data_IF_389309136921
#
_entry.id   IF_389309136921
#
_cell.length_a   1.000
_cell.length_b   1.000
_cell.length_c   1.000
_cell.angle_alpha   90.00
_cell.angle_beta   90.00
_cell.angle_gamma   90.00
#
_symmetry.space_group_name_H-M   'P 1'
#
loop_
_entity.id
_entity.type
_entity.pdbx_description
1 polymer ?
#
# COMPACT_ATOMS: atom_id res chain seq x y z
N UNK A 1 2.33 -9.74 -8.14
CA UNK A 1 0.93 -8.95 -8.74
C UNK A 1 -0.41 -10.25 -8.43
N UNK A 2 -1.05 -10.05 -7.59
CA UNK A 2 -2.17 -10.93 -7.00
C UNK A 2 -3.26 -10.41 -7.63
N UNK A 3 -3.61 -11.18 -8.70
CA UNK A 3 -5.23 -10.78 -9.18
C UNK A 3 -5.80 -11.98 -8.56
N UNK A 4 -6.19 -10.61 -7.61
CA UNK A 4 -7.30 -11.29 -6.65
C UNK A 4 -8.88 -11.20 -7.86
N UNK A 5 -8.99 -11.89 -8.84
CA UNK A 5 -10.51 -12.13 -9.79
C UNK A 5 -11.44 -12.20 -8.18
N UNK A 6 -11.96 -11.43 -8.05
CA UNK A 6 -13.56 -11.50 -7.27
C UNK A 6 -14.68 -11.93 -8.27
N UNK A 7 -14.92 -13.12 -8.05
CA UNK A 7 -16.47 -13.27 -9.14
C UNK A 7 -18.18 -12.87 -8.24
N UNK A 8 -17.76 -11.43 -8.49
CA UNK A 8 -18.95 -10.79 -8.21
C UNK A 8 -20.07 -10.96 -9.38
N UNK A 9 -20.24 -12.19 -9.26
CA UNK A 9 -21.84 -12.23 -10.62
C UNK A 9 -22.74 -11.91 -10.13
N UNK A 10 -22.86 -10.58 -9.97
CA UNK A 10 -24.35 -10.25 -10.29
C UNK A 10 -25.02 -10.43 -11.51
N UNK A 11 -25.70 -11.24 -12.07
CA UNK A 11 -25.90 -11.89 -12.98
C UNK A 11 -27.41 -11.29 -13.47
N UNK A 12 -27.69 -9.99 -13.82
CA UNK A 12 -29.34 -9.29 -13.97
C UNK A 12 -29.36 -10.02 -15.65
N UNK A 13 -30.22 -11.05 -16.09
CA UNK A 13 -30.95 -11.37 -17.07
C UNK A 13 -29.77 -11.69 -18.40
N UNK A 14 -29.49 -13.28 -18.61
CA UNK A 14 -29.17 -13.61 -19.91
C UNK A 14 -29.89 -13.35 -21.02
N UNK A 15 -29.51 -12.54 -21.74
CA UNK A 15 -30.79 -12.28 -22.73
C UNK A 15 -29.55 -12.08 -24.00
N UNK A 16 -29.54 -12.86 -24.58
CA UNK A 16 -28.10 -12.64 -25.56
C UNK A 16 -29.16 -11.95 -27.12
N UNK A 17 -28.80 -11.30 -27.76
CA UNK A 17 -28.99 -10.73 -29.00
C UNK A 17 -27.06 -10.99 -29.86
N UNK A 18 -27.10 -11.84 -30.53
CA UNK A 18 -26.01 -12.23 -31.46
C UNK A 18 -26.10 -11.59 -32.49
N UNK A 19 -24.97 -10.96 -32.86
CA UNK A 19 -25.02 -10.17 -34.16
C UNK A 19 -24.62 -11.14 -35.65
N UNK A 20 -25.26 -11.06 -35.99
CA UNK A 20 -25.60 -12.02 -37.33
C UNK A 20 -24.69 -11.70 -38.99
N UNK A 21 -23.59 -12.30 -38.39
CA UNK A 21 -22.94 -12.64 -40.28
C UNK A 21 -22.05 -13.59 -40.41
N UNK A 22 -22.34 -14.79 -40.75
CA UNK A 22 -21.65 -15.33 -42.39
C UNK A 22 -20.59 -16.15 -41.36
N UNK A 23 -20.41 -17.28 -41.58
CA UNK A 23 -19.60 -18.56 -41.76
C UNK A 23 -18.01 -17.96 -41.28
N UNK A 24 -17.48 -18.49 -39.97
CA UNK A 24 -16.16 -18.38 -39.66
C UNK A 24 -16.21 -19.65 -38.24
N UNK A 25 -15.55 -20.68 -38.41
CA UNK A 25 -15.15 -21.74 -37.85
C UNK A 25 -15.54 -20.86 -36.24
N UNK A 26 -16.55 -21.18 -35.42
CA UNK A 26 -16.79 -20.88 -34.12
C UNK A 26 -15.83 -21.18 -33.15
N UNK A 27 -15.12 -19.59 -32.83
CA UNK A 27 -14.26 -19.12 -31.80
C UNK A 27 -14.99 -19.79 -30.54
N UNK A 28 -15.44 -20.74 -29.91
CA UNK A 28 -15.83 -20.94 -28.77
C UNK A 28 -15.53 -19.82 -27.54
N UNK A 29 -16.41 -18.82 -27.59
CA UNK A 29 -15.63 -17.93 -26.75
C UNK A 29 -15.60 -18.37 -25.01
N UNK A 30 -14.43 -18.18 -24.82
CA UNK A 30 -14.59 -18.85 -23.30
C UNK A 30 -14.73 -17.76 -22.40
N UNK A 31 -15.08 -17.67 -21.06
CA UNK A 31 -14.93 -17.20 -20.08
C UNK A 31 -13.47 -16.49 -19.32
N UNK A 32 -12.77 -14.90 -19.04
CA UNK A 32 -11.52 -15.20 -19.03
C UNK A 32 -10.86 -16.13 -18.10
N UNK A 33 -11.78 -16.17 -17.11
CA UNK A 33 -11.42 -16.96 -15.32
C UNK A 33 -12.08 -18.52 -15.90
N UNK A 34 -12.70 -18.58 -16.76
CA UNK A 34 -12.87 -20.48 -17.24
C UNK A 34 -11.31 -20.80 -17.82
N UNK A 35 -10.63 -20.20 -19.23
CA UNK A 35 -9.26 -20.09 -19.88
C UNK A 35 -8.35 -19.86 -18.69
N UNK A 36 -8.30 -19.09 -17.80
CA UNK A 36 -7.69 -19.86 -16.48
C UNK A 36 -7.22 -20.64 -15.59
N UNK A 37 -8.42 -21.03 -15.16
CA UNK A 37 -8.64 -22.56 -14.54
C UNK A 37 -8.21 -23.42 -15.65
N UNK A 38 -8.89 -23.33 -16.84
CA UNK A 38 -8.46 -24.40 -17.78
C UNK A 38 -6.54 -24.79 -17.68
N UNK A 39 -6.13 -23.38 -17.83
CA UNK A 39 -4.48 -23.27 -18.03
C UNK A 39 -3.74 -24.31 -16.57
N UNK A 40 -4.47 -23.58 -15.53
CA UNK A 40 -4.06 -24.16 -13.69
C UNK A 40 -4.11 -25.87 -14.13
N UNK A 41 -5.28 -26.23 -14.67
CA UNK A 41 -5.41 -27.66 -14.24
C UNK A 41 -4.39 -28.33 -15.50
N UNK A 42 -3.83 -27.67 -16.02
CA UNK A 42 -3.17 -28.20 -16.89
C UNK A 42 -1.52 -27.95 -16.87
N UNK A 43 -1.11 -27.01 -15.68
CA UNK A 43 -0.07 -26.78 -15.56
C UNK A 43 0.65 -27.98 -14.84
N UNK A 44 0.24 -28.83 -14.40
CA UNK A 44 0.45 -30.27 -14.53
C UNK A 44 1.82 -30.73 -15.48
N UNK A 45 1.92 -30.19 -16.52
CA UNK A 45 2.71 -30.20 -18.41
C UNK A 45 2.99 -29.07 -19.01
N UNK A 46 3.36 -27.66 -18.19
CA UNK A 46 4.13 -27.09 -18.74
C UNK A 46 4.59 -25.86 -17.78
N UNK A 47 5.71 -25.15 -17.59
CA UNK A 47 5.99 -24.06 -16.93
C UNK A 47 5.93 -23.01 -16.39
N UNK A 48 5.12 -22.39 -15.43
CA UNK A 48 5.65 -21.00 -15.27
C UNK A 48 4.71 -19.53 -15.70
N UNK A 49 3.66 -19.66 -16.48
CA UNK A 49 3.56 -18.83 -16.88
C UNK A 49 1.87 -18.13 -15.96
N UNK A 50 1.17 -18.99 -15.70
CA UNK A 50 0.20 -19.14 -14.54
C UNK A 50 0.58 -19.29 -13.07
N UNK A 51 1.88 -19.24 -13.22
CA UNK A 51 2.55 -19.73 -11.53
C UNK A 51 2.01 -18.18 -10.44
N UNK A 52 1.62 -18.46 -9.29
CA UNK A 52 1.04 -17.63 -8.62
C UNK A 52 -0.47 -17.24 -8.82
N UNK A 53 -1.01 -17.45 -9.37
CA UNK A 53 -2.41 -17.54 -9.78
C UNK A 53 -3.18 -18.07 -8.78
N UNK A 54 -4.18 -17.40 -7.63
CA UNK A 54 -4.87 -18.39 -7.35
C UNK A 54 -6.37 -17.79 -7.51
N UNK A 55 -7.18 -18.64 -8.05
CA UNK A 55 -8.67 -18.59 -8.12
C UNK A 55 -9.64 -18.75 -6.58
N UNK A 56 -10.50 -17.73 -5.98
CA UNK A 56 -11.48 -18.27 -5.26
C UNK A 56 -12.49 -17.46 -5.43
N UNK A 57 -14.03 -18.71 -5.15
CA UNK A 57 -15.14 -18.47 -5.32
C UNK A 57 -15.96 -18.31 -4.73
N UNK A 58 -16.75 -17.77 -3.91
CA UNK A 58 -17.65 -17.33 -3.40
C UNK A 58 -19.30 -17.63 -4.11
N UNK A 59 -20.43 -18.36 -3.44
CA UNK A 59 -21.49 -18.71 -3.78
C UNK A 59 -22.86 -18.54 -3.43
N UNK A 60 -23.24 -17.26 -3.50
CA UNK A 60 -24.80 -17.09 -2.55
C UNK A 60 -26.38 -17.65 -3.23
N UNK A 61 -26.59 -18.91 -3.03
CA UNK A 61 -27.52 -19.56 -3.67
C UNK A 61 -26.59 -20.92 -4.36
N UNK A 62 -27.54 -21.39 -5.46
CA UNK A 62 -26.79 -22.64 -6.57
C UNK A 62 -27.17 -22.22 -7.71
N UNK A 63 -26.08 -22.65 -8.50
CA UNK A 63 -25.75 -22.40 -10.06
C UNK A 63 -27.19 -23.67 -10.70
N UNK A 64 -27.82 -22.59 -11.35
CA UNK A 64 -29.11 -23.46 -11.96
C UNK A 64 -28.33 -24.46 -13.06
N UNK A 65 -28.84 -25.68 -13.88
CA UNK A 65 -28.25 -26.05 -14.82
C UNK A 65 -28.41 -25.38 -16.29
N UNK A 66 -29.53 -24.41 -16.59
CA UNK A 66 -29.62 -23.51 -17.23
C UNK A 66 -28.39 -22.45 -17.89
N UNK A 67 -28.01 -22.27 -16.37
CA UNK A 67 -26.65 -21.11 -16.52
C UNK A 67 -25.27 -21.58 -17.01
N UNK A 68 -24.50 -21.46 -18.23
CA UNK A 68 -23.32 -22.02 -18.56
C UNK A 68 -22.18 -21.30 -17.74
N UNK A 69 -22.65 -19.99 -17.52
CA UNK A 69 -21.56 -18.72 -16.26
C UNK A 69 -20.98 -19.38 -15.03
N UNK A 70 -21.74 -19.88 -14.65
CA UNK A 70 -21.71 -20.47 -12.86
C UNK A 70 -21.29 -21.70 -12.73
N UNK A 71 -21.23 -22.59 -13.92
CA UNK A 71 -21.09 -23.94 -13.84
C UNK A 71 -19.99 -24.82 -13.32
N UNK A 72 -19.93 -25.00 -12.38
CA UNK A 72 -19.37 -25.59 -11.43
C UNK A 72 -19.27 -27.32 -11.31
N UNK A 73 -18.40 -28.19 -12.01
CA UNK A 73 -18.59 -29.56 -11.83
C UNK A 73 -18.96 -29.97 -10.44
N UNK A 74 -20.11 -30.98 -10.51
CA UNK A 74 -20.68 -31.29 -9.22
C UNK A 74 -21.46 -30.54 -8.28
N UNK A 75 -21.64 -29.16 -8.61
CA UNK A 75 -22.65 -28.18 -7.75
C UNK A 75 -24.05 -27.78 -8.90
N UNK A 76 -24.12 -27.91 -10.22
CA UNK A 76 -25.23 -27.98 -10.67
C UNK A 76 -26.51 -28.89 -9.83
N UNK A 77 -27.53 -28.00 -10.01
CA UNK A 77 -28.90 -28.03 -9.47
C UNK A 77 -29.78 -28.03 -10.53
N UNK A 78 -30.63 -28.69 -10.63
CA UNK A 78 -32.20 -28.26 -11.43
C UNK A 78 -33.14 -27.18 -10.69
N UNK A 79 -33.39 -26.07 -10.89
CA UNK A 79 -34.17 -25.32 -10.40
C UNK A 79 -33.80 -25.12 -8.90
N UNK A 80 -32.94 -24.33 -8.20
CA UNK A 80 -32.24 -23.93 -7.14
C UNK A 80 -33.10 -23.07 -6.64
N UNK A 81 -33.48 -23.12 -4.84
CA UNK A 81 -33.78 -21.91 -4.59
C UNK A 81 -33.24 -20.67 -4.23
N UNK A 82 -33.73 -19.75 -4.84
CA UNK A 82 -33.27 -18.06 -4.56
C UNK A 82 -32.92 -17.97 -3.65
N UNK A 83 -31.70 -17.04 -3.23
CA UNK A 83 -31.34 -16.60 -1.96
C UNK A 83 -31.16 -15.01 -1.77
N UNK A 84 -31.43 -14.91 -0.95
CA UNK A 84 -31.56 -13.15 -0.56
C UNK A 84 -30.18 -12.57 -1.02
N UNK A 85 -29.98 -11.87 -2.08
CA UNK A 85 -28.31 -11.45 -2.54
C UNK A 85 -28.10 -10.00 -2.42
N UNK A 86 -29.52 -8.64 -1.99
CA UNK A 86 -29.43 -7.26 -2.15
C UNK A 86 -30.54 -7.15 -1.19
N UNK A 87 -30.71 -6.33 -0.34
CA UNK A 87 -31.97 -5.30 0.36
C UNK A 87 -31.66 -4.04 -0.70
N UNK A 88 -32.67 -3.93 -1.19
CA UNK A 88 -33.30 -2.68 -1.73
C UNK A 88 -33.40 -1.82 -1.12
N UNK A 89 -34.46 -2.37 0.09
CA UNK A 89 -35.33 -0.76 0.66
C UNK A 89 -35.41 -1.35 1.79
N UNK A 90 -35.25 -0.27 3.06
CA UNK A 90 -35.46 -0.57 4.44
C UNK A 90 -36.65 0.08 4.54
N UNK A 91 -37.77 -0.04 5.58
CA UNK A 91 -38.50 0.53 6.35
C UNK A 91 -38.79 0.45 7.36
N UNK A 92 -37.92 1.66 8.39
CA UNK A 92 -37.97 1.39 9.71
C UNK A 92 -38.93 0.96 10.63
N UNK A 93 -39.30 -0.45 11.77
CA UNK A 93 -40.06 -0.28 12.33
C UNK A 93 -40.62 -0.02 13.01
N UNK A 94 -40.56 1.59 13.47
CA UNK A 94 -41.37 2.48 14.17
C UNK A 94 -42.53 3.11 12.99
N UNK A 95 -42.11 2.75 11.97
CA UNK A 95 -43.56 3.16 10.62
C UNK A 95 -44.31 2.39 11.29
N UNK A 96 -44.25 0.96 11.94
CA UNK A 96 -45.74 0.61 11.89
C UNK A 96 -46.60 1.15 13.12
N UNK A 97 -45.56 2.19 13.93
CA UNK A 97 -46.29 1.93 15.40
C UNK A 97 -47.49 2.92 14.77
N UNK A 98 -48.59 2.94 15.20
CA UNK A 98 -49.72 3.87 15.17
C UNK A 98 -49.88 4.77 16.20
N UNK A 99 -49.23 4.85 17.52
CA UNK A 99 -49.35 5.71 18.43
C UNK A 99 -48.29 6.74 18.29
N UNK A 100 -48.20 7.68 18.37
CA UNK A 100 -47.09 8.63 18.14
C UNK A 100 -46.44 8.84 18.90
N UNK A 101 -47.07 8.84 20.27
CA UNK A 101 -46.13 8.95 21.40
C UNK A 101 -44.83 7.74 21.43
N UNK A 102 -45.36 6.26 21.33
CA UNK A 102 -44.55 5.23 21.34
C UNK A 102 -43.50 5.23 20.53
N UNK A 103 -44.73 5.57 18.59
CA UNK A 103 -43.36 5.79 17.61
C UNK A 103 -42.22 6.73 18.05
N UNK A 104 -42.37 8.02 18.66
CA UNK A 104 -41.41 8.91 18.89
C UNK A 104 -40.21 8.33 19.85
N UNK A 105 -40.62 7.23 21.16
CA UNK A 105 -40.38 6.33 21.84
C UNK A 105 -39.18 5.82 21.09
N UNK A 106 -39.76 4.72 20.24
CA UNK A 106 -39.13 3.58 20.04
C UNK A 106 -37.69 3.82 18.68
N UNK A 107 -38.42 5.02 18.22
CA UNK A 107 -37.57 5.54 17.08
C UNK A 107 -35.93 6.49 18.00
N UNK A 108 -36.28 7.13 19.12
CA UNK A 108 -35.31 7.27 19.88
C UNK A 108 -34.55 6.31 20.88
N UNK A 109 -35.30 5.31 20.87
CA UNK A 109 -34.01 4.08 21.55
C UNK A 109 -33.24 3.16 20.44
N UNK A 110 -34.13 3.46 18.98
CA UNK A 110 -33.39 2.84 18.07
C UNK A 110 -32.31 3.95 17.19
N UNK A 111 -32.45 5.06 17.81
CA UNK A 111 -31.28 5.95 17.31
C UNK A 111 -30.15 5.37 18.73
N UNK A 112 -30.38 5.76 19.62
CA UNK A 112 -29.72 5.28 21.12
C UNK A 112 -28.73 4.05 20.94
N UNK A 113 -29.46 2.94 20.19
CA UNK A 113 -28.51 1.46 19.87
C UNK A 113 -28.08 1.31 19.12
N UNK A 114 -28.36 2.26 18.22
CA UNK A 114 -27.48 2.24 16.55
C UNK A 114 -26.37 3.11 16.88
N UNK A 115 -26.36 4.58 17.36
CA UNK A 115 -25.74 5.57 16.94
C UNK A 115 -24.61 5.32 18.46
N UNK A 116 -25.47 5.51 19.66
CA UNK A 116 -24.67 5.61 21.05
C UNK A 116 -24.25 4.36 21.81
N UNK A 117 -24.74 3.20 21.24
CA UNK A 117 -24.19 1.53 21.46
C UNK A 117 -25.76 1.42 22.63
N UNK A 118 -26.36 2.04 22.67
CA UNK A 118 -27.42 1.91 23.99
C UNK A 118 -27.60 2.79 25.24
N UNK A 119 -26.51 3.24 25.18
CA UNK A 119 -25.71 3.80 26.35
C UNK A 119 -25.90 5.32 26.31
N UNK A 120 -27.09 5.97 25.94
CA UNK A 120 -26.87 7.90 25.84
C UNK A 120 -28.15 8.23 24.98
N UNK A 121 -28.56 9.07 24.66
CA UNK A 121 -29.30 9.49 23.78
C UNK A 121 -28.64 10.37 22.38
N UNK A 122 -29.44 10.39 21.56
CA UNK A 122 -29.23 11.33 20.23
C UNK A 122 -29.42 12.63 20.66
N UNK A 123 -28.87 13.89 20.34
CA UNK A 123 -29.06 14.84 20.42
C UNK A 123 -28.57 15.90 19.43
N UNK A 124 -29.32 16.34 18.19
CA UNK A 124 -29.18 16.73 17.04
C UNK A 124 -28.21 15.70 16.03
N UNK A 125 -26.83 15.74 15.75
CA UNK A 125 -25.46 14.84 15.50
C UNK A 125 -24.74 14.75 16.22
N UNK A 126 -25.19 14.28 17.64
CA UNK A 126 -24.04 14.08 19.09
C UNK A 126 -24.64 13.11 19.75
N UNK A 127 -23.69 12.11 20.97
CA UNK A 127 -24.52 11.75 21.60
C UNK A 127 -24.14 11.73 22.51
N UNK A 128 -25.55 12.35 23.01
CA UNK A 128 -25.58 12.34 24.88
C UNK A 128 -24.74 11.12 25.83
N UNK A 129 -23.95 10.87 26.07
CA UNK A 129 -23.81 9.11 27.12
C UNK A 129 -24.00 9.38 28.13
N UNK A 130 -24.73 8.40 28.55
CA UNK A 130 -24.90 8.61 30.15
C UNK A 130 -23.60 8.39 31.08
N UNK A 131 -23.53 8.20 32.33
CA UNK A 131 -22.57 8.62 33.47
C UNK A 131 -21.87 6.77 33.19
N UNK A 132 -22.54 5.63 32.89
CA UNK A 132 -22.06 4.55 32.74
C UNK A 132 -20.79 4.35 31.54
N UNK A 133 -21.40 5.44 30.63
CA UNK A 133 -20.90 5.15 29.38
C UNK A 133 -19.05 5.61 29.23
N UNK A 134 -18.89 6.39 30.06
CA UNK A 134 -16.84 6.81 30.26
C UNK A 134 -16.06 5.83 30.77
N UNK A 135 -15.29 6.16 29.83
CA UNK A 135 -14.03 5.09 29.71
C UNK A 135 -13.30 5.56 30.84
N UNK A 136 -12.18 4.48 31.20
CA UNK A 136 -11.22 5.09 32.07
C UNK A 136 -10.49 6.29 32.30
N UNK A 137 -10.21 7.27 31.62
CA UNK A 137 -10.05 8.37 31.56
C UNK A 137 -10.65 9.30 31.89
N UNK A 138 -12.31 8.91 31.84
CA UNK A 138 -13.54 9.99 31.98
C UNK A 138 -13.55 10.37 30.97
N UNK A 139 -13.42 9.74 29.66
CA UNK A 139 -13.92 10.84 28.51
C UNK A 139 -15.02 9.40 27.88
N UNK A 140 -16.12 10.17 27.24
CA UNK A 140 -17.30 9.46 27.00
C UNK A 140 -17.18 8.35 25.63
N UNK A 141 -17.58 7.53 25.59
CA UNK A 141 -17.44 6.28 25.41
C UNK A 141 -18.92 5.34 24.89
N UNK A 142 -19.95 6.28 24.76
CA UNK A 142 -21.24 5.61 23.84
C UNK A 142 -20.75 5.42 22.46
N UNK A 143 -20.29 6.51 21.72
CA UNK A 143 -20.40 6.27 20.54
C UNK A 143 -18.93 5.56 20.20
N UNK A 144 -19.02 4.47 19.62
CA UNK A 144 -17.42 3.93 20.03
C UNK A 144 -16.65 4.40 18.27
N UNK A 145 -15.14 4.91 18.83
CA UNK A 145 -14.42 5.58 17.78
C UNK A 145 -13.82 4.38 17.06
N UNK A 146 -14.00 4.07 15.69
CA UNK A 146 -13.73 2.89 14.96
C UNK A 146 -11.81 3.15 14.81
N UNK A 147 -11.39 1.87 14.37
CA UNK A 147 -10.25 2.17 13.85
C UNK A 147 -10.11 2.40 12.32
N UNK A 148 -9.36 3.34 12.40
CA UNK A 148 -8.98 3.70 10.29
C UNK A 148 -8.32 2.51 10.06
N UNK A 149 -8.55 2.18 8.98
CA UNK A 149 -7.85 1.12 8.24
C UNK A 149 -6.81 1.53 7.35
N UNK A 150 -5.44 2.13 7.92
CA UNK A 150 -4.39 1.91 6.66
C UNK A 150 -4.00 0.73 5.85
N UNK A 151 -4.02 1.93 4.19
CA UNK A 151 -3.34 1.23 3.49
C UNK A 151 -2.05 1.71 2.20
N UNK A 152 -2.02 0.82 1.83
CA UNK A 152 -0.80 1.44 0.42
C UNK A 152 -1.85 1.71 -0.63
N UNK A 153 -1.90 3.04 -1.35
CA UNK A 153 -2.09 3.65 -1.86
C UNK A 153 -2.54 2.69 -3.12
N UNK A 154 -3.19 2.07 -4.02
CA UNK A 154 -3.25 0.93 -4.86
C UNK A 154 -2.83 1.95 -5.70
N UNK A 155 -2.78 3.21 -6.65
CA UNK A 155 -2.32 3.76 -7.72
C UNK A 155 -0.75 4.17 -7.84
N UNK A 156 -0.13 3.76 -6.70
CA UNK A 156 1.09 4.56 -6.72
C UNK A 156 2.11 3.52 -5.49
N UNK A 157 2.62 2.72 -6.52
CA UNK A 157 3.32 1.06 -6.24
C UNK A 157 4.68 2.24 -5.33
N UNK A 158 5.21 1.83 -4.12
CA UNK A 158 6.40 1.78 -3.50
C UNK A 158 7.76 1.97 -4.29
N UNK A 159 8.64 3.12 -4.25
CA UNK A 159 9.69 3.08 -5.17
C UNK A 159 10.99 2.91 -3.94
N UNK A 160 12.04 3.51 -4.36
CA UNK A 160 13.30 3.58 -3.78
C UNK A 160 12.91 4.22 -2.15
N UNK A 161 12.68 5.62 -2.40
CA UNK A 161 12.44 6.99 -1.47
C UNK A 161 10.97 7.27 -1.45
N UNK A 162 10.47 6.78 -2.18
CA UNK A 162 8.67 6.99 -2.33
C UNK A 162 7.60 5.93 -1.43
N UNK A 163 7.04 6.36 -0.76
CA UNK A 163 5.73 5.13 -0.07
C UNK A 163 4.45 6.35 -0.20
N UNK A 164 3.40 5.96 -0.65
CA UNK A 164 2.10 6.67 -0.28
C UNK A 164 0.72 6.00 0.15
N UNK A 165 0.64 6.01 1.04
CA UNK A 165 -0.41 5.75 2.06
C UNK A 165 -2.12 6.46 1.94
N UNK A 166 -3.15 5.29 2.18
CA UNK A 166 -4.33 5.97 1.97
C UNK A 166 -5.16 5.37 3.28
N UNK A 167 -6.50 5.94 3.80
CA UNK A 167 -7.14 5.76 4.70
C UNK A 167 -8.65 6.42 4.19
N UNK A 168 -9.35 5.63 4.57
CA UNK A 168 -11.15 6.29 4.67
C UNK A 168 -11.90 6.74 5.98
N UNK A 169 -11.79 8.31 5.84
CA UNK A 169 -12.21 8.68 7.29
C UNK A 169 -13.61 7.76 7.78
N UNK A 170 -13.58 8.18 9.36
CA UNK A 170 -14.49 6.93 10.03
C UNK A 170 -15.26 7.72 10.80
N UNK A 171 -15.50 8.89 10.90
CA UNK A 171 -16.57 10.00 11.31
C UNK A 171 -17.63 9.76 10.86
N UNK A 172 -18.60 9.10 11.88
CA UNK A 172 -19.82 8.51 11.55
C UNK A 172 -21.11 10.08 11.17
N UNK A 173 -21.68 9.57 10.75
CA UNK A 173 -22.31 10.89 10.44
C UNK A 173 -23.27 11.56 11.73
N UNK A 174 -23.65 10.99 12.86
CA UNK A 174 -23.91 10.91 14.05
C UNK A 174 -23.15 10.43 15.22
N UNK A 175 -22.68 11.07 16.14
CA UNK A 175 -21.82 10.25 17.29
C UNK A 175 -20.63 11.32 17.62
N UNK A 176 -19.80 10.69 17.62
CA UNK A 176 -18.20 11.66 17.83
C UNK A 176 -17.77 11.73 16.58
N UNK A 177 -16.65 12.89 17.05
CA UNK A 177 -16.57 13.98 15.72
C UNK A 177 -14.97 14.20 15.75
N UNK A 178 -13.98 13.48 14.80
CA UNK A 178 -13.19 13.64 14.71
C UNK A 178 -12.14 14.87 14.43
N UNK A 179 -10.98 15.01 15.57
CA UNK A 179 -9.97 16.38 15.31
C UNK A 179 -9.02 16.17 14.71
N UNK A 180 -8.82 14.77 14.52
CA UNK A 180 -7.11 14.39 14.14
C UNK A 180 -6.69 13.21 13.66
N UNK A 181 -6.06 12.99 12.97
CA UNK A 181 -5.26 11.23 12.52
C UNK A 181 -3.93 11.75 12.87
N UNK A 182 -3.30 10.49 13.51
CA UNK A 182 -2.07 10.86 13.92
C UNK A 182 -0.96 9.41 12.96
N UNK A 183 0.11 9.93 12.49
CA UNK A 183 0.51 9.04 12.05
C UNK A 183 1.75 8.66 12.75
N UNK A 184 2.41 7.50 12.56
CA UNK A 184 3.82 7.58 13.51
C UNK A 184 4.35 6.91 12.33
N UNK A 185 5.60 7.28 12.24
CA UNK A 185 6.50 5.82 11.10
C UNK A 185 7.52 5.56 11.66
N UNK A 186 8.55 4.93 11.40
CA UNK A 186 9.69 4.43 12.41
C UNK A 186 9.97 3.56 10.74
N UNK A 187 11.78 3.32 10.64
CA UNK A 187 12.66 2.35 9.95
C UNK A 187 12.84 1.19 11.53
N UNK A 188 12.45 0.03 10.51
CA UNK A 188 12.83 -1.16 11.21
C UNK A 188 14.02 -2.11 10.81
N UNK A 189 15.05 -2.11 11.70
CA UNK A 189 16.37 -2.33 11.42
C UNK A 189 16.35 -4.23 11.66
N UNK A 190 15.49 -4.73 12.67
CA UNK A 190 15.45 -6.22 13.03
C UNK A 190 14.15 -6.06 13.27
N UNK A 191 12.90 -6.68 12.75
CA UNK A 191 11.64 -6.92 13.18
C UNK A 191 11.47 -7.70 14.88
N UNK A 192 12.64 -8.25 14.76
CA UNK A 192 12.37 -9.05 16.22
C UNK A 192 12.51 -8.41 17.59
N UNK A 193 13.46 -6.78 17.24
CA UNK A 193 13.58 -6.17 18.40
C UNK A 193 12.75 -5.98 19.13
N UNK A 194 12.27 -5.57 20.57
CA UNK A 194 11.40 -4.61 21.07
C UNK A 194 11.15 -3.29 20.55
N UNK A 195 9.77 -2.97 20.60
CA UNK A 195 9.51 -1.44 20.04
C UNK A 195 9.64 -0.36 21.31
N UNK A 196 11.13 -0.43 21.20
CA UNK A 196 11.66 0.65 22.57
C UNK A 196 10.93 2.22 22.34
N UNK A 197 11.20 2.17 20.79
CA UNK A 197 11.49 3.47 20.08
C UNK A 197 10.52 3.92 19.75
N UNK A 198 9.61 4.93 19.77
CA UNK A 198 8.36 5.07 19.18
C UNK A 198 8.87 6.08 18.35
N UNK A 199 8.38 5.78 16.92
CA UNK A 199 9.00 6.85 15.37
C UNK A 199 8.45 7.99 15.54
N UNK A 200 8.73 8.70 14.55
CA UNK A 200 8.34 10.26 14.19
C UNK A 200 6.94 10.14 14.52
N UNK A 201 6.10 11.13 14.88
CA UNK A 201 4.80 11.04 14.89
C UNK A 201 4.65 12.52 14.31
N UNK A 202 3.35 12.27 13.45
CA UNK A 202 3.16 13.40 12.39
C UNK A 202 1.30 13.79 12.87
N UNK A 203 1.17 15.11 13.00
CA UNK A 203 -0.35 14.99 13.31
C UNK A 203 -0.94 15.47 11.52
N UNK A 204 -2.06 14.85 11.31
CA UNK A 204 -2.15 15.47 9.94
C UNK A 204 -3.15 16.96 9.79
N UNK A 205 -3.42 17.54 11.11
CA UNK A 205 -4.03 18.88 10.89
C UNK A 205 -3.03 19.80 11.30
N UNK A 206 -2.07 19.70 12.39
CA UNK A 206 -1.06 20.59 12.77
C UNK A 206 0.98 20.35 12.33
N UNK A 207 0.78 18.93 11.91
CA UNK A 207 2.19 19.39 10.93
C UNK A 207 1.81 19.28 9.69
N UNK A 208 0.82 18.51 9.10
CA UNK A 208 0.59 18.66 7.53
C UNK A 208 0.00 19.20 6.76
N UNK A 209 -1.25 20.02 7.61
CA UNK A 209 -2.30 20.65 6.70
C UNK A 209 -1.77 22.15 6.76
N UNK A 210 -1.08 22.18 8.17
CA UNK A 210 -0.54 23.82 8.53
C UNK A 210 0.48 24.28 7.68
N UNK A 211 0.94 23.10 7.08
CA UNK A 211 2.60 23.59 6.10
C UNK A 211 3.58 23.46 7.35
N UNK A 212 3.63 23.39 8.23
CA UNK A 212 4.57 23.05 9.52
C UNK A 212 5.71 22.63 9.35
N UNK A 213 5.46 21.19 8.57
CA UNK A 213 5.83 19.98 8.36
C UNK A 213 6.92 19.67 7.11
N UNK A 214 7.63 18.87 6.98
CA UNK A 214 8.63 18.70 6.49
C UNK A 214 8.43 18.45 5.05
N UNK A 215 9.10 19.07 3.74
CA UNK A 215 8.60 18.84 2.46
C UNK A 215 8.78 17.53 1.92
N UNK A 216 9.46 16.46 2.93
CA UNK A 216 9.14 14.97 2.60
C UNK A 216 7.90 14.60 2.53
N UNK A 217 6.84 14.82 3.43
CA UNK A 217 5.52 14.16 3.72
C UNK A 217 4.74 15.35 3.13
N UNK A 218 3.74 14.63 2.50
CA UNK A 218 2.75 15.99 1.83
C UNK A 218 0.89 14.46 2.08
N UNK A 219 0.47 15.64 2.76
CA UNK A 219 -1.15 15.52 2.84
C UNK A 219 -1.81 15.51 1.55
N UNK A 220 -3.28 14.26 1.50
CA UNK A 220 -3.64 15.10 0.47
C UNK A 220 -5.05 14.50 1.15
N UNK A 221 -6.26 15.21 0.41
CA UNK A 221 -7.45 14.83 1.06
C UNK A 221 -8.91 14.85 -0.23
N UNK A 222 -9.27 13.69 -0.60
CA UNK A 222 -10.36 13.66 -1.50
C UNK A 222 -11.52 13.12 -0.88
N UNK A 223 -12.64 13.56 -1.75
CA UNK A 223 -13.91 12.90 -1.89
C UNK A 223 -14.21 11.99 -2.51
N UNK A 224 -14.57 10.53 -1.62
CA UNK A 224 -14.91 9.63 -2.12
C UNK A 224 -16.07 9.29 -2.85
N UNK A 225 -16.58 8.01 -3.49
CA UNK A 225 -17.70 7.86 -4.52
C UNK A 225 -19.09 7.92 -3.89
N UNK A 226 -18.85 7.68 -2.70
CA UNK A 226 -20.20 8.12 -1.72
C UNK A 226 -20.31 9.65 -0.91
N UNK A 227 -21.63 10.14 -1.08
CA UNK A 227 -21.32 11.65 -0.30
C UNK A 227 -21.13 10.62 1.15
N UNK A 228 -20.37 12.66 2.08
CA UNK A 228 -19.81 12.16 2.92
C UNK A 228 -18.62 11.27 3.20
N UNK A 229 -18.35 10.16 1.90
CA UNK A 229 -16.87 9.73 2.21
C UNK A 229 -15.81 10.33 1.68
N UNK A 230 -14.96 10.42 2.89
CA UNK A 230 -13.49 11.57 2.66
C UNK A 230 -12.48 10.49 2.87
N UNK A 231 -11.19 10.28 1.65
CA UNK A 231 -10.38 9.47 1.59
C UNK A 231 -9.09 10.45 2.18
N UNK A 232 -8.16 10.17 2.87
CA UNK A 232 -7.36 11.02 3.30
C UNK A 232 -6.04 10.36 2.74
N UNK A 233 -4.64 10.71 2.47
CA UNK A 233 -3.51 10.17 1.77
C UNK A 233 -2.41 10.54 1.82
N UNK A 234 -1.27 10.14 2.46
CA UNK A 234 0.08 10.37 2.45
C UNK A 234 0.76 10.24 1.41
N UNK A 235 1.92 11.07 1.09
CA UNK A 235 3.27 10.58 0.17
C UNK A 235 4.28 11.17 1.16
N UNK A 236 5.23 9.78 1.49
CA UNK A 236 6.10 10.03 1.77
C UNK A 236 7.31 10.25 0.36
N UNK A 237 8.19 11.10 0.68
CA UNK A 237 8.96 11.13 -0.80
C UNK A 237 10.97 11.04 -0.34
N UNK A 238 11.09 11.08 0.55
CA UNK A 238 12.42 11.64 1.03
C UNK A 238 12.74 9.99 2.30
N UNK A 239 12.46 8.47 1.55
CA UNK A 239 12.52 7.62 2.57
C UNK A 239 14.47 6.91 2.40
N UNK A 240 14.35 6.26 3.29
CA UNK A 240 16.10 5.68 2.80
C UNK A 240 15.79 4.20 2.07
N UNK A 241 15.83 4.23 0.94
CA UNK A 241 16.29 2.84 -0.05
C UNK A 241 16.47 1.52 0.84
N UNK A 242 15.97 0.10 0.20
CA UNK A 242 16.56 -1.29 0.85
C UNK A 242 15.62 -1.10 1.96
N UNK A 243 15.04 -0.07 3.24
CA UNK A 243 14.84 -0.72 3.96
C UNK A 243 13.44 -0.45 4.49
N UNK A 244 12.94 -1.24 5.90
CA UNK A 244 11.40 -1.78 6.21
C UNK A 244 11.33 -1.16 6.86
N UNK A 245 10.23 0.29 7.04
CA UNK A 245 9.69 0.39 7.41
C UNK A 245 8.07 0.53 7.99
N UNK A 246 7.54 0.50 9.27
CA UNK A 246 6.15 0.48 9.59
C UNK A 246 5.72 1.72 9.76
N UNK A 247 4.50 2.10 9.14
CA UNK A 247 3.56 2.87 9.39
C UNK A 247 2.21 2.72 10.32
N UNK A 248 2.05 3.62 11.17
CA UNK A 248 1.19 3.14 12.34
C UNK A 248 -0.12 4.53 12.14
N UNK A 249 -1.00 4.46 12.45
CA UNK A 249 -2.15 5.42 11.77
C UNK A 249 -3.59 5.29 13.41
N UNK A 250 -4.03 6.21 14.19
CA UNK A 250 -4.80 6.17 14.72
C UNK A 250 -5.41 7.53 14.28
N UNK A 251 -7.12 7.01 15.34
CA UNK A 251 -7.78 8.75 15.04
C UNK A 251 -7.76 9.43 16.33
N UNK A 252 -8.00 10.81 16.57
CA UNK A 252 -8.05 10.91 17.87
C UNK A 252 -9.32 11.89 17.85
N UNK A 253 -10.18 12.17 18.41
CA UNK A 253 -12.10 12.18 18.26
C UNK A 253 -11.77 13.85 19.36
N UNK A 254 -12.41 14.58 18.88
CA UNK A 254 -12.92 16.51 19.45
C UNK A 254 -12.96 16.29 21.44
N UNK A 255 -13.25 15.33 21.83
CA UNK A 255 -12.44 15.21 23.28
C UNK A 255 -11.37 14.48 23.39
N UNK A 256 -10.56 13.79 23.23
CA UNK A 256 -9.33 13.31 22.86
C UNK A 256 -9.04 12.04 22.84
N UNK A 257 -10.28 11.53 23.15
CA UNK A 257 -10.18 9.50 22.83
C UNK A 257 -9.49 9.32 21.88
N UNK A 258 -9.44 8.30 21.92
CA UNK A 258 -7.93 7.51 20.66
C UNK A 258 -8.66 5.78 20.63
N UNK A 259 -8.41 6.30 18.97
CA UNK A 259 -9.05 4.51 18.14
C UNK A 259 -7.85 3.79 18.37
N UNK A 260 -8.37 2.18 18.84
CA UNK A 260 -7.34 1.61 18.22
C UNK A 260 -6.68 1.72 16.89
N UNK A 261 -4.65 1.51 16.80
CA UNK A 261 -4.68 1.91 15.94
C UNK A 261 -4.27 0.63 14.54
N UNK A 262 -4.15 1.17 13.49
CA UNK A 262 -3.81 0.21 12.20
C UNK A 262 -2.23 0.21 11.96
N UNK A 263 -1.57 -0.23 11.28
CA UNK A 263 -0.47 -0.42 10.76
C UNK A 263 -0.23 -0.92 9.56
N UNK A 264 0.89 -0.57 8.41
CA UNK A 264 1.42 -1.25 7.38
C UNK A 264 3.06 -1.04 7.08
N UNK A 265 3.36 -2.42 7.26
CA UNK A 265 5.03 -2.44 6.97
C UNK A 265 5.46 -2.39 5.58
N UNK A 266 5.74 -2.03 4.81
CA UNK A 266 6.44 -2.25 3.31
C UNK A 266 7.94 -1.88 3.33
N UNK A 267 8.64 -2.70 2.86
CA UNK A 267 10.50 -2.31 2.16
C UNK A 267 10.16 -1.90 1.33
N UNK A 268 10.96 -0.87 0.93
CA UNK A 268 11.57 0.17 -0.20
C UNK A 268 11.68 -0.24 -1.37
N UNK A 269 12.18 0.24 -2.20
CA UNK A 269 12.93 -0.53 -3.16
C UNK A 269 14.28 -0.32 -3.35
N UNK A 270 15.01 -1.44 -4.49
CA UNK A 270 16.87 -1.07 -4.40
C UNK A 270 16.85 0.22 -4.57
N UNK A 271 17.78 0.84 -4.46
CA UNK A 271 18.37 2.24 -4.51
C UNK A 271 18.67 2.23 -6.05
N UNK A 272 18.46 3.11 -6.83
CA UNK A 272 18.46 2.90 -8.28
C UNK A 272 20.33 2.54 -8.66
N UNK A 273 20.13 2.06 -10.08
CA UNK A 273 21.93 1.68 -10.10
C UNK A 273 21.48 1.85 -11.70
N UNK A 274 22.48 2.53 -12.04
CA UNK A 274 23.38 2.79 -14.08
C UNK A 274 23.92 1.42 -14.08
N UNK A 275 23.47 0.95 -14.62
CA UNK A 275 24.37 -0.40 -15.21
C UNK A 275 25.45 0.36 -16.14
N UNK A 276 25.15 0.56 -17.35
CA UNK A 276 26.37 1.01 -17.90
C UNK A 276 27.86 1.54 -17.57
N UNK A 277 27.30 2.75 -16.10
CA UNK A 277 28.38 3.35 -15.42
C UNK A 277 28.95 1.54 -14.65
N UNK A 278 28.42 0.74 -14.20
CA UNK A 278 28.61 -0.31 -13.03
C UNK A 278 29.90 -1.08 -14.04
N UNK A 279 29.40 -1.06 -15.79
CA UNK A 279 29.98 -1.79 -16.19
C UNK A 279 31.28 -1.01 -16.38
N UNK A 280 31.53 -0.02 -16.90
CA UNK A 280 32.77 1.18 -17.36
C UNK A 280 33.51 1.28 -15.94
N UNK A 281 33.12 0.84 -14.79
CA UNK A 281 34.11 0.79 -13.73
C UNK A 281 34.70 -0.41 -13.64
N UNK A 282 33.96 -1.31 -13.25
CA UNK A 282 34.42 -2.69 -13.32
C UNK A 282 35.97 -2.93 -14.52
N UNK A 283 35.67 -2.71 -16.11
CA UNK A 283 36.41 -2.25 -16.51
C UNK A 283 37.92 -1.49 -16.31
N UNK A 284 37.80 -0.49 -15.80
CA UNK A 284 38.45 0.54 -15.09
C UNK A 284 39.16 0.02 -14.42
N UNK A 285 38.66 -0.77 -13.10
CA UNK A 285 39.49 -1.10 -12.32
C UNK A 285 40.22 -2.69 -12.80
N UNK A 286 39.90 -3.08 -13.72
CA UNK A 286 40.25 -4.22 -13.99
C UNK A 286 41.29 -4.05 -14.92
N UNK A 287 41.90 -2.91 -15.51
CA UNK A 287 42.84 -2.16 -16.21
C UNK A 287 43.80 -1.58 -15.08
N UNK A 288 43.50 -1.18 -14.03
CA UNK A 288 44.11 -0.30 -12.71
C UNK A 288 44.94 -1.56 -12.21
N UNK A 289 44.18 -2.87 -12.23
CA UNK A 289 45.15 -4.41 -11.36
C UNK A 289 45.88 -4.33 -12.57
N UNK A 290 45.71 -4.35 -13.33
CA UNK A 290 46.38 -5.17 -15.10
C UNK A 290 47.42 -4.11 -14.95
N UNK A 291 47.59 -2.90 -14.58
CA UNK A 291 48.63 -1.83 -14.43
C UNK A 291 49.91 -2.18 -13.59
N UNK A 292 49.90 -3.13 -12.77
CA UNK A 292 50.58 -3.68 -11.87
C UNK A 292 52.00 -3.16 -11.04
N UNK A 293 52.05 -2.08 -11.23
CA UNK A 293 53.30 -1.03 -10.91
C UNK A 293 53.19 0.26 -10.19
N UNK A 294 51.96 1.11 -10.04
CA UNK A 294 52.13 2.57 -9.96
C UNK A 294 51.36 2.42 -8.16
N UNK A 295 51.66 2.87 -7.25
CA UNK A 295 50.89 3.11 -5.94
C UNK A 295 49.89 4.17 -6.29
N UNK A 296 49.74 5.51 -7.42
CA UNK A 296 48.91 5.91 -7.81
C UNK A 296 47.55 5.35 -8.43
N UNK A 297 47.92 4.35 -9.49
CA UNK A 297 46.54 3.25 -9.99
C UNK A 297 45.70 2.44 -8.52
N UNK A 298 47.25 1.96 -7.95
CA UNK A 298 45.94 1.61 -6.84
C UNK A 298 44.97 2.41 -5.89
N UNK A 299 45.74 3.71 -5.36
CA UNK A 299 45.06 4.71 -5.06
C UNK A 299 43.81 5.14 -5.71
N UNK A 300 44.08 5.24 -6.63
CA UNK A 300 42.81 5.30 -7.43
C UNK A 300 41.87 4.69 -7.34
N UNK A 301 42.21 3.34 -8.04
CA UNK A 301 41.07 2.48 -7.69
C UNK A 301 40.21 1.89 -6.55
N UNK A 302 40.75 2.39 -5.48
CA UNK A 302 40.72 1.92 -4.03
C UNK A 302 39.82 3.73 -4.09
N UNK A 303 40.35 4.60 -4.71
CA UNK A 303 39.11 5.90 -4.12
C UNK A 303 38.07 5.50 -5.30
N UNK A 304 37.81 5.22 -6.00
CA UNK A 304 36.58 4.85 -7.12
C UNK A 304 36.11 3.96 -6.46
N UNK A 305 36.11 2.85 -6.18
CA UNK A 305 35.38 1.90 -5.15
C UNK A 305 34.57 2.64 -4.03
N UNK A 306 35.63 3.22 -3.68
CA UNK A 306 35.08 3.87 -1.97
C UNK A 306 33.93 5.16 -2.51
N UNK A 307 34.14 5.72 -3.38
CA UNK A 307 33.53 7.47 -3.70
C UNK A 307 31.72 6.71 -4.18
N UNK A 308 31.51 5.18 -5.02
CA UNK A 308 30.30 4.78 -5.58
C UNK A 308 29.48 4.31 -3.93
N UNK A 309 28.06 4.49 -4.16
CA UNK A 309 27.59 4.00 -3.29
C UNK A 309 27.24 2.77 -3.55
N UNK A 310 27.22 1.86 -2.19
CA UNK A 310 27.09 0.05 -2.10
C UNK A 310 26.05 -0.71 -3.06
N UNK A 311 25.79 -0.20 -3.72
CA UNK A 311 24.22 -1.38 -4.57
C UNK A 311 25.13 -0.74 -5.87
N UNK A 312 25.97 -0.01 -5.95
CA UNK A 312 26.58 0.35 -7.62
C UNK A 312 28.12 -0.67 -7.51
N UNK A 313 28.21 -0.16 -6.28
CA UNK A 313 29.82 -1.29 -6.32
C UNK A 313 29.59 -2.56 -6.11
N UNK A 314 28.73 -3.06 -5.67
CA UNK A 314 28.05 -4.55 -5.76
C UNK A 314 28.27 -4.88 -7.36
N UNK A 315 27.17 -4.11 -8.06
CA UNK A 315 27.50 -4.53 -9.15
C UNK A 315 28.47 -4.16 -10.27
N UNK A 316 29.24 -3.46 -9.90
CA UNK A 316 30.24 -3.43 -10.32
C UNK A 316 31.17 -4.73 -9.69
N UNK A 317 31.26 -5.02 -9.10
CA UNK A 317 31.82 -6.44 -8.27
C UNK A 317 30.91 -7.10 -9.70
N UNK A 318 29.67 -7.92 -9.52
CA UNK A 318 28.77 -8.96 -10.73
C UNK A 318 29.61 -8.52 -11.89
N UNK A 319 29.58 -7.62 -12.28
CA UNK A 319 30.20 -7.39 -13.95
C UNK A 319 31.78 -7.71 -14.18
N UNK A 320 32.64 -7.22 -12.95
CA UNK A 320 34.19 -7.67 -13.02
C UNK A 320 33.97 -9.31 -13.11
N UNK A 321 33.25 -10.09 -12.04
CA UNK A 321 33.70 -11.47 -12.00
C UNK A 321 32.62 -12.12 -13.18
N UNK A 322 31.96 -11.53 -14.12
CA UNK A 322 31.22 -11.72 -15.69
C UNK A 322 32.14 -11.60 -16.45
N UNK A 323 33.05 -10.74 -16.32
CA UNK A 323 34.17 -10.51 -17.50
C UNK A 323 35.19 -10.99 -17.03
N UNK A 324 35.63 -11.05 -16.02
CA UNK A 324 37.10 -11.21 -15.40
C UNK A 324 37.37 -12.29 -14.63
N UNK A 325 36.55 -12.97 -13.76
CA UNK A 325 36.76 -14.08 -12.67
C UNK A 325 37.64 -15.13 -13.25
N UNK A 326 37.79 -15.63 -14.20
CA UNK A 326 38.82 -16.46 -15.21
C UNK A 326 40.51 -15.98 -14.62
N UNK A 327 40.44 -15.03 -14.38
CA UNK A 327 42.02 -13.85 -14.04
C UNK A 327 42.28 -13.75 -12.20
N UNK A 328 40.81 -14.44 -11.38
CA UNK A 328 40.97 -14.45 -10.34
C UNK A 328 39.26 -13.46 -9.96
N UNK A 329 38.79 -13.58 -8.81
CA UNK A 329 37.74 -12.90 -8.68
C UNK A 329 37.78 -11.93 -7.99
N UNK A 330 36.71 -10.89 -8.28
CA UNK A 330 37.30 -9.15 -7.55
C UNK A 330 37.35 -9.31 -6.50
N UNK A 331 36.87 -10.06 -5.37
CA UNK A 331 37.52 -9.95 -3.89
C UNK A 331 39.24 -10.36 -3.60
N UNK A 332 39.14 -11.64 -4.25
CA UNK A 332 40.75 -12.10 -4.10
C UNK A 332 41.81 -11.07 -5.07
N UNK A 333 41.40 -10.67 -6.11
CA UNK A 333 42.30 -9.48 -6.80
C UNK A 333 42.37 -8.08 -6.26
N UNK A 334 41.48 -7.83 -5.33
CA UNK A 334 41.05 -6.34 -4.65
C UNK A 334 42.23 -6.99 -3.45
N UNK A 335 42.44 -7.74 -2.95
CA UNK A 335 43.08 -8.17 -1.69
C UNK A 335 44.62 -8.50 -2.35
N UNK A 336 45.07 -8.80 -3.29
CA UNK A 336 46.20 -8.54 -4.02
C UNK A 336 46.61 -7.60 -4.62
N UNK A 337 45.97 -6.92 -4.89
CA UNK A 337 46.59 -5.32 -5.75
C UNK A 337 46.18 -4.09 -4.80
N UNK A 338 44.66 -4.00 -3.67
CA UNK A 338 44.99 -3.21 -2.36
C UNK A 338 45.40 -3.56 -1.33
N UNK A 339 45.89 -4.62 -0.88
CA UNK A 339 45.90 -5.56 0.47
C UNK A 339 44.64 -5.77 1.12
N UNK A 340 44.83 -6.54 2.19
CA UNK A 340 43.82 -7.56 3.08
C UNK A 340 42.81 -6.41 3.81
N UNK A 341 43.61 -5.38 4.11
CA UNK A 341 42.93 -4.24 5.36
C UNK A 341 41.67 -3.26 3.93
N UNK A 342 42.51 -2.28 2.61
CA UNK A 342 41.74 -2.21 1.89
C UNK A 342 40.46 -2.76 0.70
N UNK A 343 40.95 -4.13 1.00
CA UNK A 343 39.70 -5.05 0.19
C UNK A 343 38.86 -5.35 1.02
N UNK A 344 39.13 -5.00 2.73
CA UNK A 344 37.79 -5.54 3.41
C UNK A 344 37.09 -4.43 3.68
N UNK A 345 37.59 -3.13 3.65
CA UNK A 345 36.66 -2.01 3.97
C UNK A 345 35.91 -1.86 2.32
N UNK A 346 36.05 -2.10 1.67
CA UNK A 346 35.14 -2.48 0.30
C UNK A 346 34.16 -3.55 0.86
N UNK A 347 34.56 -5.14 0.77
CA UNK A 347 33.62 -5.82 1.27
C UNK A 347 32.36 -5.47 2.29
N UNK A 348 33.01 -4.61 3.38
CA UNK A 348 31.79 -4.42 4.26
C UNK A 348 30.96 -3.39 3.45
N UNK A 349 31.57 -2.72 2.77
CA UNK A 349 30.14 -1.84 2.38
C UNK A 349 29.11 -2.57 1.46
N UNK A 350 29.04 -3.45 0.66
CA UNK A 350 28.31 -4.22 0.36
C UNK A 350 27.51 -5.21 1.28
N UNK A 351 28.01 -5.69 2.27
CA UNK A 351 27.31 -6.17 3.29
C UNK A 351 26.13 -5.69 4.14
N UNK A 352 25.62 -4.29 4.00
CA UNK A 352 25.07 -3.35 3.98
C UNK A 352 23.52 -3.23 3.11
N UNK A 353 23.66 -4.08 2.19
CA UNK A 353 22.67 -4.67 1.18
C UNK A 353 21.61 -5.25 1.32
N UNK A 354 20.44 -5.69 1.86
CA UNK A 354 19.78 -6.68 1.93
C UNK A 354 19.56 -7.38 0.71
N UNK A 355 19.37 -9.42 1.33
CA UNK A 355 19.32 -10.38 0.67
C UNK A 355 18.12 -9.95 -0.57
N UNK A 356 17.19 -9.56 -0.25
CA UNK A 356 16.62 -9.18 -1.51
C UNK A 356 16.75 -8.39 -2.54
N UNK A 357 18.00 -7.19 -2.52
CA UNK A 357 18.32 -6.48 -3.19
C UNK A 357 19.82 -7.15 -3.76
N UNK A 358 20.48 -7.72 -2.97
CA UNK A 358 21.87 -8.46 -3.61
C UNK A 358 21.01 -9.66 -4.68
N UNK A 359 19.74 -10.31 -4.05
CA UNK A 359 19.19 -10.83 -5.88
C UNK A 359 18.92 -10.20 -6.80
N UNK A 360 18.48 -8.72 -6.76
CA UNK A 360 18.10 -8.64 -8.15
C UNK A 360 18.99 -8.11 -8.58
N UNK A 361 20.19 -7.11 -7.94
CA UNK A 361 21.02 -6.76 -8.55
C UNK A 361 22.29 -7.41 -9.28
N UNK A 362 22.18 -8.83 -9.12
CA UNK A 362 22.55 -10.26 -9.56
C UNK A 362 22.05 -10.23 -11.45
N UNK A 363 20.91 -9.68 -11.32
CA UNK A 363 20.24 -9.72 -12.92
C UNK A 363 21.15 -9.41 -13.71
N UNK A 364 20.67 -10.31 -15.25
CA UNK A 364 21.72 -9.72 -16.51
C UNK A 364 21.82 -8.47 -16.21
N UNK A 365 20.80 -7.59 -16.27
CA UNK A 365 20.46 -6.09 -16.90
C UNK A 365 19.68 -5.47 -16.28
N UNK A 366 20.40 -4.31 -15.75
CA UNK A 366 19.73 -3.41 -14.70
C UNK A 366 19.21 -2.28 -15.85
N UNK A 367 18.07 -2.20 -15.80
CA UNK A 367 17.29 -0.40 -16.83
C UNK A 367 16.73 0.45 -15.88
N UNK A 368 16.82 2.30 -16.06
CA UNK A 368 16.19 2.90 -15.02
C UNK A 368 15.10 3.23 -15.93
N UNK A 369 13.46 3.20 -15.26
CA UNK A 369 12.37 3.98 -15.70
C UNK A 369 11.80 4.85 -14.96
N UNK A 370 11.53 5.71 -15.32
CA UNK A 370 10.82 7.11 -14.68
C UNK A 370 9.52 7.38 -15.07
N UNK A 371 8.53 6.84 -13.63
CA UNK A 371 7.13 7.00 -14.20
C UNK A 371 6.51 8.18 -13.95
N UNK A 372 6.01 9.26 -14.10
CA UNK A 372 4.90 10.04 -13.63
C UNK A 372 3.88 10.08 -13.27
N UNK A 373 3.57 10.13 -11.66
CA UNK A 373 2.28 9.45 -10.94
C UNK A 373 1.82 10.84 -10.39
N UNK A 374 0.45 11.14 -10.42
CA UNK A 374 -0.39 12.60 -9.74
C UNK A 374 -0.81 12.26 -8.42
N UNK A 375 -0.32 12.92 -7.79
CA UNK A 375 -0.70 12.79 -6.38
C UNK A 375 -1.34 13.89 -5.80
N UNK A 376 -2.79 14.10 -4.47
CA UNK A 376 -3.06 15.18 -4.13
C UNK A 376 -2.39 16.07 -3.33
N UNK A 377 -2.18 17.18 -3.25
CA UNK A 377 -1.96 18.02 -1.97
C UNK A 377 -2.53 18.88 -1.91
N UNK A 378 -2.44 19.02 -0.19
CA UNK A 378 -3.59 19.67 0.60
C UNK A 378 -2.84 20.60 1.79
N UNK A 379 -3.91 21.59 1.66
CA UNK A 379 -3.47 22.75 2.60
C UNK A 379 -4.41 23.31 3.62
N UNK A 380 -4.77 23.36 4.84
CA UNK A 380 -5.92 25.02 5.21
C UNK A 380 -5.68 26.13 5.05
N UNK A 381 -6.79 26.45 4.51
CA UNK A 381 -6.51 27.61 4.40
C UNK A 381 -6.91 28.52 5.91
N UNK A 382 -7.31 27.96 6.58
CA UNK A 382 -7.50 28.64 8.13
C UNK A 382 -6.93 28.00 9.04
N UNK A 383 -5.98 28.63 10.05
CA UNK A 383 -5.54 28.13 11.44
C UNK A 383 -6.16 28.62 12.37
N UNK A 384 -6.80 27.43 12.34
CA UNK A 384 -8.07 27.55 13.90
C UNK A 384 -7.34 27.87 14.91
N UNK A 385 -7.85 28.66 15.51
CA UNK A 385 -7.52 28.96 16.88
C UNK A 385 -7.22 27.89 17.61
N UNK A 386 -6.59 27.44 18.50
CA UNK A 386 -6.47 26.09 19.72
C UNK A 386 -7.57 26.58 20.74
N UNK A 387 -8.72 26.11 20.75
CA UNK A 387 -9.56 26.24 21.51
C UNK A 387 -9.25 25.08 22.95
N UNK A 388 -9.20 25.68 24.03
CA UNK A 388 -8.32 24.47 24.89
C UNK A 388 -9.01 23.44 25.60
N UNK A 389 -10.59 22.95 25.12
CA UNK A 389 -10.91 22.11 25.78
C UNK A 389 -12.12 21.20 24.11
N UNK A 390 -11.88 21.71 23.26
CA UNK A 390 -12.90 21.28 22.14
C UNK A 390 -12.29 21.52 20.56
N UNK A 391 -11.77 20.25 20.01
CA UNK A 391 -11.19 20.51 18.94
C UNK A 391 -12.64 20.43 17.62
N UNK A 392 -12.67 21.33 16.61
CA UNK A 392 -13.68 21.34 15.54
C UNK A 392 -13.48 19.94 14.50
N UNK A 393 -14.63 19.86 14.05
CA UNK A 393 -14.19 18.51 12.92
C UNK A 393 -13.32 18.58 11.65
N UNK A 394 -13.02 17.62 11.75
CA UNK A 394 -11.72 17.23 10.80
C UNK A 394 -12.38 17.52 9.11
N UNK A 395 -13.56 17.08 9.18
CA UNK A 395 -14.30 17.31 7.96
C UNK A 395 -14.62 18.62 7.81
N UNK A 396 -14.43 19.28 8.83
CA UNK A 396 -15.30 21.35 8.82
C UNK A 396 -13.99 21.99 8.49
N UNK A 397 -12.93 21.44 8.03
CA UNK A 397 -11.92 21.74 8.01
C UNK A 397 -11.83 22.60 6.45
N UNK A 398 -11.43 23.70 6.14
CA UNK A 398 -11.17 24.26 4.95
C UNK A 398 -10.01 24.03 4.66
N UNK A 399 -9.58 23.40 3.16
CA UNK A 399 -8.63 23.19 2.37
C UNK A 399 -8.45 23.29 1.46
N UNK A 400 -7.58 23.93 0.98
CA UNK A 400 -7.37 23.80 -0.77
C UNK A 400 -6.11 23.18 -1.13
N UNK A 401 -7.03 22.30 -2.12
CA UNK A 401 -6.36 20.68 -2.27
C UNK A 401 -5.99 20.93 -4.09
N UNK A 402 -4.69 20.72 -4.27
CA UNK A 402 -3.90 20.51 -5.37
C UNK A 402 -3.77 19.51 -6.37
N UNK A 403 -3.69 19.03 -7.18
CA UNK A 403 -3.29 18.01 -7.98
C UNK A 403 -1.63 17.83 -8.71
N UNK A 404 -0.64 17.74 -7.71
CA UNK A 404 0.40 17.74 -8.31
C UNK A 404 1.19 16.63 -8.81
N UNK A 405 2.27 16.34 -9.83
CA UNK A 405 3.27 15.26 -10.50
C UNK A 405 4.29 15.02 -9.82
N UNK A 406 4.73 13.67 -9.50
CA UNK A 406 5.91 13.44 -9.28
C UNK A 406 6.56 12.30 -10.12
N UNK A 407 7.79 12.63 -10.29
CA UNK A 407 8.46 11.64 -11.22
C UNK A 407 9.51 10.72 -10.27
N UNK A 408 8.98 9.48 -10.40
CA UNK A 408 9.33 8.14 -9.53
C UNK A 408 10.37 7.23 -10.47
N UNK A 409 11.75 7.29 -10.39
CA UNK A 409 12.28 6.50 -10.96
C UNK A 409 12.48 5.26 -10.26
N UNK A 410 12.29 3.61 -10.99
CA UNK A 410 12.60 2.57 -11.05
C UNK A 410 13.26 2.06 -11.64
N UNK A 411 13.62 0.72 -11.24
CA UNK A 411 14.80 -0.60 -11.59
C UNK A 411 13.97 -1.03 -12.03
N UNK A 412 14.19 -1.50 -12.97
CA UNK A 412 13.64 -2.68 -14.28
C UNK A 412 14.82 -3.66 -14.18
N UNK A 413 14.62 -4.89 -14.03
CA UNK A 413 15.62 -6.14 -13.85
C UNK A 413 14.90 -7.41 -14.57
N UNK A 414 15.86 -7.84 -15.84
CA UNK A 414 15.69 -8.22 -16.66
C UNK A 414 17.10 -9.44 -16.99
N UNK A 415 16.14 -10.59 -17.53
CA UNK A 415 17.51 -11.41 -18.00
C UNK A 415 17.76 -11.20 -19.55
N UNK A 416 16.90 -10.24 -20.43
CA UNK A 416 17.32 -9.98 -22.02
C UNK A 416 17.05 -8.07 -21.91
N UNK A 417 18.35 -7.16 -22.77
CA UNK A 417 17.58 -5.98 -22.80
C UNK A 417 16.32 -5.42 -23.47
N UNK A 418 15.41 -6.50 -24.13
CA UNK A 418 14.60 -6.31 -24.82
C UNK A 418 13.39 -6.36 -24.09
N UNK A 419 13.07 -6.82 -22.63
CA UNK A 419 11.55 -7.02 -22.26
C UNK A 419 11.50 -6.71 -20.51
#
# INVERSE_FOLDING_TARGET
>A
MQLSALCYGRFRTCGGQTTDQGSRRELKSMPFISYLSGLLKTQLLTEDLVSGVEIRCEEKGRCPSACHLCRQAGREQPSPIPVLLEVSRIVPLYSLVQDNVTKETFKSATMSSYWCAGKGDVIDNWCRCDLSAFSKDGLPNCSPLRQPVLRLAPHLEPSSTMVALEWLDVEPLIGYKLSDYIIQHKRVEDPSEAEIYTGEVLSLVDDLFSGLGSSCVVAGRRNGDHPHSVLYSLVFKCLEPDSLYKFTLYAVDSRGSRSESSFVSVRTSCPMVDDSRAEEIADKVYNLYNGYTSGKEQQTAYNTLMEIPPPLLYRVQHHYNSHYEKFGDFVWRSEDELGPRKAHLILRRVERISRYCRALLRSAYIQSRTDTMAYMFCRSEEVQPPSSVWHGSLQETRTACMEKLISVQRNTYGNAKLR
#
